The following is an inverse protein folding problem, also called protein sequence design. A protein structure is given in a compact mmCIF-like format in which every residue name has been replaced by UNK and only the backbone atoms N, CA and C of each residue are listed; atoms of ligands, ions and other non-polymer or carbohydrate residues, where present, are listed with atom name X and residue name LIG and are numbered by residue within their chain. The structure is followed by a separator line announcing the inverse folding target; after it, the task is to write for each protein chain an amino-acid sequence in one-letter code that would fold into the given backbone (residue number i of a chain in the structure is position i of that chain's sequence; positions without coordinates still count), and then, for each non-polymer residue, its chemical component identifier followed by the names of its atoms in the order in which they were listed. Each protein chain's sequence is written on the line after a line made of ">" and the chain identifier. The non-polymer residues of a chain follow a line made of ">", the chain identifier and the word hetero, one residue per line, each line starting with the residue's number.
data_IF_761151961202
#
_entry.id   IF_761151961202
#
_cell.length_a   1.000
_cell.length_b   1.000
_cell.length_c   1.000
_cell.angle_alpha   90.00
_cell.angle_beta   90.00
_cell.angle_gamma   90.00
#
_symmetry.space_group_name_H-M   'P 1'
#
loop_
_entity.id
_entity.type
_entity.pdbx_description
1 polymer ?
#
# COMPACT_ATOMS: atom_id res chain seq x y z
N UNK A 1 -7.31 21.05 16.18
CA UNK A 1 -8.07 19.94 15.29
C UNK A 1 -6.74 19.47 13.99
N UNK A 2 -6.21 18.40 14.27
CA UNK A 2 -5.32 17.86 13.39
C UNK A 2 -6.17 17.61 12.27
N UNK A 3 -5.31 18.42 10.67
CA UNK A 3 -5.94 18.97 9.64
C UNK A 3 -5.49 17.29 9.23
N UNK A 4 -6.16 16.48 8.75
CA UNK A 4 -5.64 14.84 7.80
C UNK A 4 -4.95 15.72 6.78
N UNK A 5 -3.87 15.52 6.05
CA UNK A 5 -3.43 15.85 4.61
C UNK A 5 -3.39 15.22 3.94
N UNK A 6 -4.52 15.63 3.11
CA UNK A 6 -4.81 14.60 1.76
C UNK A 6 -3.45 14.22 0.99
N UNK A 7 -3.14 13.00 0.96
CA UNK A 7 -1.90 12.57 0.67
C UNK A 7 -1.65 11.22 -0.06
N UNK A 8 -0.89 11.13 -1.04
CA UNK A 8 -1.08 10.30 -2.17
C UNK A 8 0.31 9.91 -2.29
N UNK A 9 0.84 8.50 -2.49
CA UNK A 9 1.53 7.83 -3.12
C UNK A 9 2.03 6.47 -3.69
N UNK A 10 2.13 6.77 -4.90
CA UNK A 10 2.01 5.44 -5.94
C UNK A 10 3.33 4.43 -5.90
N UNK A 11 3.22 3.46 -4.98
CA UNK A 11 3.83 2.35 -4.27
C UNK A 11 4.41 1.49 -5.64
N UNK A 12 5.42 0.68 -5.51
CA UNK A 12 5.95 -0.69 -5.82
C UNK A 12 6.53 -1.27 -4.69
N UNK A 13 6.07 -2.33 -4.34
CA UNK A 13 6.24 -2.95 -2.90
C UNK A 13 6.70 -4.61 -3.74
N UNK A 14 7.29 -5.58 -2.77
CA UNK A 14 7.39 -6.60 -2.69
C UNK A 14 6.59 -7.64 -1.42
N UNK A 15 5.74 -8.09 -1.58
CA UNK A 15 4.89 -9.07 -1.07
C UNK A 15 5.62 -10.00 -0.27
N UNK A 16 5.90 -9.83 1.54
CA UNK A 16 6.78 -10.82 2.25
C UNK A 16 5.90 -11.85 2.72
N UNK A 17 4.47 -11.03 3.61
CA UNK A 17 3.49 -12.05 3.95
C UNK A 17 2.29 -10.68 4.11
N UNK A 18 1.29 -11.59 4.02
CA UNK A 18 -0.22 -10.83 4.08
C UNK A 18 -0.98 -11.69 4.80
N UNK A 19 -2.16 -11.16 6.17
CA UNK A 19 -2.53 -11.92 7.42
C UNK A 19 -4.04 -10.78 7.23
N UNK A 20 -4.98 -11.07 7.93
CA UNK A 20 -6.17 -10.13 7.95
C UNK A 20 -5.43 -9.21 9.31
N UNK A 21 -6.19 -7.90 8.48
CA UNK A 21 -6.14 -6.60 9.31
C UNK A 21 -6.70 -7.14 10.95
N UNK A 22 -6.06 -6.62 11.76
CA UNK A 22 -6.04 -6.82 13.80
C UNK A 22 -7.23 -5.61 13.42
N UNK A 23 -7.29 -4.69 12.76
CA UNK A 23 -8.36 -4.10 13.25
C UNK A 23 -9.82 -3.55 12.22
N UNK A 24 -9.19 -3.80 11.26
CA UNK A 24 -9.93 -3.44 9.79
C UNK A 24 -10.56 -4.71 9.47
N UNK A 25 -12.51 -4.37 9.52
CA UNK A 25 -12.64 -5.73 8.73
C UNK A 25 -12.46 -5.52 7.00
N UNK A 26 -12.27 -6.49 6.49
CA UNK A 26 -12.18 -6.83 4.89
C UNK A 26 -10.96 -5.60 4.30
N UNK A 27 -10.34 -6.11 5.06
CA UNK A 27 -8.62 -5.60 4.93
C UNK A 27 -7.59 -6.49 5.71
N UNK A 28 -6.70 -7.05 4.71
CA UNK A 28 -5.20 -7.24 4.72
C UNK A 28 -4.41 -6.55 5.13
N UNK A 29 -3.40 -6.84 6.30
CA UNK A 29 -2.16 -6.33 6.61
C UNK A 29 -0.88 -7.07 5.86
N UNK A 30 -0.73 -6.25 5.02
CA UNK A 30 0.72 -6.89 4.29
C UNK A 30 1.86 -6.23 4.61
N UNK A 31 2.83 -7.20 5.05
CA UNK A 31 4.02 -6.76 5.06
C UNK A 31 5.05 -6.49 4.08
N UNK A 32 5.23 -5.35 3.62
CA UNK A 32 5.83 -5.25 2.17
C UNK A 32 7.38 -4.81 2.33
N UNK A 33 8.38 -5.00 1.54
CA UNK A 33 9.31 -3.93 1.24
C UNK A 33 9.45 -3.06 -0.05
N UNK A 34 9.78 -1.94 0.58
CA UNK A 34 9.25 -1.04 -0.64
C UNK A 34 10.33 -0.68 -1.55
N UNK A 35 10.16 -0.84 -2.78
CA UNK A 35 10.58 -0.95 -4.18
C UNK A 35 11.26 0.39 -4.44
N UNK A 36 10.30 1.37 -4.68
CA UNK A 36 10.02 2.28 -5.70
C UNK A 36 8.79 2.96 -5.11
N UNK A 37 8.83 4.44 -5.54
CA UNK A 37 7.86 5.11 -4.91
C UNK A 37 7.80 6.38 -5.77
N UNK A 38 6.45 6.76 -6.39
CA UNK A 38 6.26 7.78 -7.39
C UNK A 38 5.46 9.05 -6.35
N UNK A 39 5.56 10.15 -6.58
CA UNK A 39 4.55 11.36 -5.82
C UNK A 39 3.35 11.54 -6.92
N UNK A 40 2.06 11.76 -6.25
CA UNK A 40 1.11 11.61 -7.14
C UNK A 40 0.97 12.84 -6.85
N UNK A 41 0.49 13.68 -8.68
CA UNK A 41 0.46 15.11 -8.84
C UNK A 41 -1.05 15.73 -8.16
N UNK A 42 -0.84 16.83 -6.50
CA UNK A 42 -1.80 17.61 -6.63
C UNK A 42 -2.14 16.74 -5.12
N UNK A 43 -1.10 15.93 -4.53
CA UNK A 43 -0.99 15.06 -2.95
C UNK A 43 0.15 15.65 -2.10
N UNK A 44 0.36 15.45 -1.19
CA UNK A 44 1.46 15.17 -0.31
C UNK A 44 1.87 14.07 -0.76
N UNK A 45 3.05 14.17 -0.48
CA UNK A 45 3.99 12.82 -0.59
C UNK A 45 4.40 12.60 0.54
N UNK A 46 4.28 11.31 1.47
CA UNK A 46 4.73 10.69 2.84
C UNK A 46 5.12 10.01 2.48
N UNK A 47 4.73 9.14 1.93
CA UNK A 47 5.58 7.30 1.69
C UNK A 47 7.03 7.00 0.84
N UNK A 48 7.40 8.41 -0.29
CA UNK A 48 8.58 8.18 -0.88
C UNK A 48 9.78 7.56 0.09
N UNK A 49 9.77 8.40 1.73
CA UNK A 49 10.92 8.13 2.15
C UNK A 49 10.92 6.56 2.77
N UNK A 50 9.82 5.83 2.53
CA UNK A 50 10.02 4.45 3.14
C UNK A 50 10.43 3.59 1.82
N UNK A 51 11.27 4.26 0.88
CA UNK A 51 11.74 3.01 0.01
C UNK A 51 13.51 2.46 0.18
N UNK A 52 13.18 1.51 -0.12
CA UNK A 52 14.12 0.51 0.97
C UNK A 52 14.53 0.28 2.08
N UNK A 53 13.20 0.17 2.94
CA UNK A 53 12.73 0.01 3.94
C UNK A 53 11.05 -1.40 3.91
N UNK A 54 11.32 -1.72 4.75
CA UNK A 54 9.62 -2.77 5.15
C UNK A 54 8.76 -1.85 6.03
N UNK A 55 7.43 -1.89 5.37
CA UNK A 55 6.47 -1.38 5.78
C UNK A 55 5.26 -2.34 5.77
N UNK A 56 4.21 -1.92 7.23
CA UNK A 56 3.14 -2.44 6.96
C UNK A 56 1.85 -1.94 6.36
N UNK A 57 1.52 -2.32 4.83
CA UNK A 57 0.83 -1.73 4.34
C UNK A 57 -1.11 -2.35 4.45
N UNK A 58 -2.15 -1.43 4.59
CA UNK A 58 -3.15 -2.25 4.63
C UNK A 58 -4.02 -1.70 3.30
N UNK A 59 -4.40 -3.20 2.78
CA UNK A 59 -5.09 -3.32 1.83
C UNK A 59 -6.34 -4.14 1.39
N UNK A 60 -7.44 -3.94 0.61
CA UNK A 60 -8.21 -4.33 0.63
C UNK A 60 -8.50 -5.54 0.09
N UNK A 61 -8.94 -6.93 1.31
CA UNK A 61 -8.76 -8.03 1.31
C UNK A 61 -8.70 -8.65 0.11
N UNK A 62 -10.09 -8.01 -1.05
CA UNK A 62 -10.59 -8.71 -2.32
C UNK A 62 -9.24 -8.36 -3.32
N UNK A 63 -8.17 -7.52 -2.75
CA UNK A 63 -7.07 -6.86 -4.28
C UNK A 63 -5.76 -8.03 -3.90
N UNK A 64 -6.03 -8.99 -2.90
CA UNK A 64 -4.77 -9.36 -2.64
C UNK A 64 -4.85 -11.13 -2.72
N UNK A 65 -6.16 -11.01 -3.25
CA UNK A 65 -6.61 -12.71 -3.48
C UNK A 65 -5.24 -13.65 -4.10
N UNK A 66 -4.87 -13.33 -5.40
CA UNK A 66 -4.35 -13.64 -6.00
C UNK A 66 -2.10 -13.55 -5.26
N UNK A 67 -1.95 -13.16 -4.66
CA UNK A 67 -0.89 -12.24 -4.17
C UNK A 67 -0.53 -13.30 -3.76
N UNK A 68 0.98 -13.66 -3.64
CA UNK A 68 1.85 -14.82 -3.06
C UNK A 68 3.51 -13.96 -2.35
N UNK A 69 3.50 -14.20 -1.43
CA UNK A 69 5.20 -14.38 -0.95
C UNK A 69 6.40 -13.80 -2.44
N UNK A 70 6.51 -12.50 -1.91
CA UNK A 70 7.28 -12.18 -3.60
C UNK A 70 7.17 -12.19 -4.29
N UNK A 71 5.49 -11.76 -4.40
CA UNK A 71 4.95 -10.46 -5.61
C UNK A 71 5.33 -9.42 -5.57
N UNK A 72 5.07 -8.80 -6.70
CA UNK A 72 5.42 -7.34 -6.89
C UNK A 72 3.85 -6.79 -7.23
N UNK A 73 3.89 -5.95 -5.72
CA UNK A 73 2.15 -5.12 -5.81
C UNK A 73 2.24 -3.64 -6.20
N UNK A 74 2.17 -2.92 -7.13
CA UNK A 74 1.74 -1.99 -7.72
C UNK A 74 0.46 -1.02 -6.99
N UNK A 75 0.69 -0.32 -6.17
CA UNK A 75 -0.43 0.15 -5.50
C UNK A 75 -0.70 1.75 -5.19
N UNK A 76 -1.66 2.76 -5.27
CA UNK A 76 -1.66 3.82 -4.78
C UNK A 76 -2.35 4.06 -3.22
N UNK A 77 -1.37 3.96 -2.47
CA UNK A 77 -1.17 4.05 -0.68
C UNK A 77 -1.23 6.08 -0.39
N UNK A 78 -2.02 5.93 0.81
CA UNK A 78 -1.60 7.27 1.69
C UNK A 78 -1.48 6.93 3.07
N UNK A 79 -0.91 7.95 3.76
CA UNK A 79 -0.52 7.44 5.59
C UNK A 79 -1.80 8.16 6.18
N UNK A 80 -2.12 6.89 6.57
CA UNK A 80 -3.66 8.21 7.53
C UNK A 80 -3.05 8.11 8.95
N UNK A 81 -3.99 8.74 9.45
CA UNK A 81 -4.16 10.23 10.67
C UNK A 81 -3.15 9.38 11.52
N UNK A 82 -3.73 8.12 12.12
CA UNK A 82 -2.97 6.68 12.49
C UNK A 82 -1.61 6.35 12.47
N UNK A 83 -0.99 7.11 11.32
CA UNK A 83 0.02 6.50 11.54
C UNK A 83 0.68 5.30 10.15
N UNK A 84 -0.73 4.63 9.65
CA UNK A 84 -1.28 3.67 9.38
C UNK A 84 -0.84 3.55 7.28
N UNK A 85 0.12 3.12 6.63
CA UNK A 85 -0.67 3.02 5.36
C UNK A 85 -1.56 2.50 5.20
N UNK A 86 -2.00 2.74 3.90
CA UNK A 86 -3.73 2.05 3.21
C UNK A 86 -3.30 2.01 1.90
N UNK A 87 -3.40 1.30 0.86
CA UNK A 87 -3.71 1.25 0.00
C UNK A 87 -5.32 1.89 -0.47
N UNK A 88 -5.55 2.31 -1.60
CA UNK A 88 -7.00 2.83 -1.70
C UNK A 88 -8.29 2.13 -1.85
N UNK A 89 -8.93 1.99 -0.93
CA UNK A 89 -10.02 1.03 -1.10
C UNK A 89 -10.71 0.59 -2.43
N UNK A 90 -10.88 1.47 -3.44
CA UNK A 90 -11.50 0.96 -4.78
C UNK A 90 -10.47 1.57 -5.67
N UNK A 91 -9.27 1.22 -6.03
CA UNK A 91 -8.19 1.76 -6.87
C UNK A 91 -9.04 1.76 -8.29
N UNK A 92 -8.62 2.87 -9.12
CA UNK A 92 -9.00 3.11 -10.88
C UNK A 92 -8.26 1.58 -11.10
N UNK A 93 -8.89 1.41 -12.68
CA UNK A 93 -8.11 0.43 -13.35
C UNK A 93 -6.93 0.75 -13.68
N UNK A 94 -5.99 -0.50 -13.48
CA UNK A 94 -4.21 0.23 -13.37
C UNK A 94 -3.62 1.04 -11.97
N UNK A 95 -4.65 1.19 -10.96
CA UNK A 95 -3.77 1.43 -10.44
C UNK A 95 -3.51 0.52 -8.55
N UNK A 96 -3.67 -0.88 -9.24
CA UNK A 96 -3.61 -1.76 -8.12
C UNK A 96 -2.78 -2.79 -9.38
N UNK A 97 -2.33 -3.62 -9.36
CA UNK A 97 -1.74 -4.56 -9.91
C UNK A 97 -1.05 -5.07 -9.11
N UNK A 98 -0.79 -6.88 -9.58
CA UNK A 98 -0.15 -7.86 -8.73
C UNK A 98 0.63 -8.17 -9.78
N UNK A 99 2.11 -9.03 -9.70
CA UNK A 99 2.75 -9.82 -10.46
C UNK A 99 3.47 -10.54 -9.54
N UNK A 100 3.21 -12.15 -9.97
CA UNK A 100 3.73 -13.23 -9.29
C UNK A 100 5.82 -12.87 -9.11
N UNK A 101 5.90 -13.74 -8.31
CA UNK A 101 7.48 -13.82 -8.10
C UNK A 101 7.61 -14.31 -9.51
N UNK A 102 8.92 -14.20 -10.03
CA UNK A 102 10.33 -14.01 -11.23
C UNK A 102 11.25 -15.38 -10.80
#
# INVERSE_FOLDING_TARGET
>A
MVQAVDNRTDLTTRLVRAEPHPRLAGWDQAEVDVLDAEPVAGYADLLSRNVGQRLLLAVPSGLLAEAVPGSTIRARARLAASGEAMAEKRPAPGTFTVEPPR
#
